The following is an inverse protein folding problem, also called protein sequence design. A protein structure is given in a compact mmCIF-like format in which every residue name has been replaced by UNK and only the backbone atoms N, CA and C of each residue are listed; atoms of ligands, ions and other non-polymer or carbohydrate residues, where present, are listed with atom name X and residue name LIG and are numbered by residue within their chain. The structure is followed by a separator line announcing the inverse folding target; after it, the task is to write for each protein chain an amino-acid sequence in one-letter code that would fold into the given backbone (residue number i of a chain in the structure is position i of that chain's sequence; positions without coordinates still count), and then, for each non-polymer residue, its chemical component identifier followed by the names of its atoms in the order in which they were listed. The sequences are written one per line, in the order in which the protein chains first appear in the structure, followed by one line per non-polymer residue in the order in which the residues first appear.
data_IF_923817506198
#
_entry.id   IF_923817506198
#
_cell.length_a   1.000
_cell.length_b   1.000
_cell.length_c   1.000
_cell.angle_alpha   90.00
_cell.angle_beta   90.00
_cell.angle_gamma   90.00
#
_symmetry.space_group_name_H-M   'P 1'
#
loop_
_entity.id
_entity.type
_entity.pdbx_description
1 polymer ?
#
# COMPACT_ATOMS: atom_id res chain seq x y z
N UNK A 1 -61.74 30.26 13.41
CA UNK A 1 -61.63 29.60 14.79
C UNK A 1 -60.19 29.34 14.90
N UNK A 2 -59.80 29.16 16.21
CA UNK A 2 -58.85 28.61 17.47
C UNK A 2 -57.99 27.98 16.58
N UNK A 3 -56.79 27.43 16.84
CA UNK A 3 -55.90 28.09 18.53
C UNK A 3 -54.24 27.41 18.17
N UNK A 4 -53.41 28.34 18.84
CA UNK A 4 -51.77 27.23 18.82
C UNK A 4 -52.21 26.37 19.73
N UNK A 5 -51.11 25.11 19.85
CA UNK A 5 -50.41 25.07 20.75
C UNK A 5 -49.37 23.17 20.34
N UNK A 6 -48.41 23.36 20.79
CA UNK A 6 -47.42 22.27 20.86
C UNK A 6 -47.29 21.17 21.70
N UNK A 7 -46.03 19.77 21.89
CA UNK A 7 -46.59 19.03 22.82
C UNK A 7 -46.64 18.06 22.24
N UNK A 8 -46.09 16.23 22.61
CA UNK A 8 -44.57 15.96 22.40
C UNK A 8 -44.68 14.18 22.94
N UNK A 9 -43.32 13.66 22.18
CA UNK A 9 -43.20 12.28 22.93
C UNK A 9 -43.91 11.21 23.02
N UNK A 10 -43.32 9.78 22.47
CA UNK A 10 -43.03 8.82 23.31
C UNK A 10 -42.47 7.61 22.70
N UNK A 11 -41.11 7.27 23.99
CA UNK A 11 -40.33 6.30 23.52
C UNK A 11 -41.20 4.76 23.97
N UNK A 12 -41.22 3.54 23.09
CA UNK A 12 -41.11 2.63 23.78
C UNK A 12 -40.70 1.68 24.42
N UNK A 13 -40.06 1.10 25.39
CA UNK A 13 -39.36 0.06 25.62
C UNK A 13 -40.28 -1.73 25.75
N UNK A 14 -39.55 -2.45 25.43
CA UNK A 14 -40.37 -3.86 25.97
C UNK A 14 -39.07 -4.57 26.69
N UNK A 15 -38.81 -5.24 27.76
CA UNK A 15 -38.02 -5.78 28.42
C UNK A 15 -38.51 -7.24 29.01
N UNK A 16 -37.99 -8.21 28.98
CA UNK A 16 -37.90 -9.19 30.35
C UNK A 16 -37.99 -10.62 29.29
N UNK A 17 -37.38 -11.51 29.89
CA UNK A 17 -37.45 -13.36 29.47
C UNK A 17 -36.18 -14.09 29.84
N UNK A 18 -35.75 -14.25 31.28
CA UNK A 18 -34.12 -14.45 31.30
C UNK A 18 -34.39 -16.28 32.35
N UNK A 19 -33.95 -17.26 31.41
CA UNK A 19 -34.05 -18.25 32.59
C UNK A 19 -32.59 -18.80 32.39
N UNK A 20 -31.72 -18.37 33.85
CA UNK A 20 -30.44 -19.71 34.00
C UNK A 20 -30.53 -20.96 34.23
N UNK A 21 -29.10 -21.96 33.26
CA UNK A 21 -28.75 -23.01 34.21
C UNK A 21 -27.37 -23.40 33.94
N UNK A 22 -26.55 -23.36 35.31
CA UNK A 22 -25.42 -24.05 35.17
C UNK A 22 -25.40 -25.71 35.25
N UNK A 23 -24.68 -26.15 34.50
CA UNK A 23 -23.35 -26.76 34.76
C UNK A 23 -22.45 -27.94 33.74
N UNK A 24 -21.37 -27.88 34.45
CA UNK A 24 -20.27 -28.79 33.76
C UNK A 24 -19.03 -28.50 32.77
N UNK A 25 -18.01 -29.20 33.08
CA UNK A 25 -16.64 -29.31 32.41
C UNK A 25 -16.69 -29.87 31.58
N UNK A 26 -15.88 -30.18 30.27
CA UNK A 26 -14.85 -31.01 30.14
C UNK A 26 -14.04 -30.48 28.63
N UNK A 27 -13.06 -30.91 28.25
CA UNK A 27 -12.16 -30.32 27.83
C UNK A 27 -11.38 -30.87 26.62
N UNK A 28 -10.79 -29.81 25.68
CA UNK A 28 -9.70 -30.31 24.43
C UNK A 28 -10.77 -30.05 23.32
N UNK A 29 -10.99 -29.50 22.07
CA UNK A 29 -9.50 -29.51 21.47
C UNK A 29 -9.36 -28.23 20.32
N UNK A 30 -8.20 -28.20 19.96
CA UNK A 30 -8.28 -27.52 18.53
C UNK A 30 -8.96 -27.04 16.92
N UNK A 31 -8.54 -26.16 16.38
CA UNK A 31 -8.46 -25.71 15.26
C UNK A 31 -9.57 -24.67 14.62
N UNK A 32 -9.95 -23.79 14.42
CA UNK A 32 -10.60 -22.74 14.08
C UNK A 32 -9.83 -21.76 12.64
N UNK A 33 -10.15 -21.99 11.34
CA UNK A 33 -9.62 -21.20 10.40
C UNK A 33 -9.64 -19.96 9.97
N UNK A 34 -8.85 -19.37 9.07
CA UNK A 34 -8.62 -18.65 8.44
C UNK A 34 -9.66 -18.34 7.27
N UNK A 35 -10.85 -17.95 7.39
CA UNK A 35 -11.90 -17.92 6.48
C UNK A 35 -11.78 -17.74 4.68
N UNK A 36 -11.49 -19.10 3.57
CA UNK A 36 -11.29 -18.88 2.53
C UNK A 36 -13.47 -18.31 1.72
N UNK A 37 -13.27 -18.39 0.90
CA UNK A 37 -14.19 -17.75 0.06
C UNK A 37 -15.02 -19.14 -0.42
N UNK A 38 -16.25 -19.81 -0.39
CA UNK A 38 -16.52 -20.68 -0.97
C UNK A 38 -17.30 -20.23 -2.33
N UNK A 39 -17.24 -20.61 -3.33
CA UNK A 39 -18.20 -20.52 -4.54
C UNK A 39 -19.05 -21.72 -4.68
N UNK A 40 -20.23 -22.02 -4.78
CA UNK A 40 -20.84 -23.09 -4.86
C UNK A 40 -20.63 -24.34 -5.83
N UNK A 41 -20.97 -25.51 -5.61
CA UNK A 41 -20.87 -26.37 -6.03
C UNK A 41 -21.88 -26.65 -7.87
N UNK A 42 -21.28 -27.01 -8.74
CA UNK A 42 -21.70 -28.30 -9.60
C UNK A 42 -21.18 -29.47 -9.93
N UNK A 43 -21.89 -30.64 -9.59
CA UNK A 43 -21.15 -31.62 -9.63
C UNK A 43 -20.75 -32.39 -11.00
N UNK A 44 -19.68 -32.90 -11.38
CA UNK A 44 -19.53 -34.02 -11.77
C UNK A 44 -18.18 -34.56 -11.48
N UNK A 45 -18.89 -36.04 -11.28
CA UNK A 45 -18.26 -37.57 -11.34
C UNK A 45 -16.91 -37.64 -11.67
N UNK A 46 -16.68 -38.84 -10.43
CA UNK A 46 -14.97 -39.16 -10.31
C UNK A 46 -14.89 -40.22 -11.07
N UNK A 47 -14.72 -40.36 -12.51
CA UNK A 47 -13.98 -41.21 -13.17
C UNK A 47 -12.50 -40.92 -13.84
N UNK A 48 -11.44 -41.77 -13.70
CA UNK A 48 -10.40 -41.67 -14.46
C UNK A 48 -9.13 -40.89 -14.33
N UNK A 49 -8.72 -41.27 -12.88
CA UNK A 49 -7.52 -41.54 -11.90
C UNK A 49 -6.47 -42.36 -12.65
N UNK A 50 -5.90 -42.42 -14.01
CA UNK A 50 -5.06 -43.18 -14.75
C UNK A 50 -5.10 -43.27 -16.39
N UNK A 51 -4.98 -42.17 -16.73
CA UNK A 51 -4.86 -41.97 -18.65
C UNK A 51 -4.08 -41.03 -19.13
N UNK A 52 -3.48 -40.26 -18.65
CA UNK A 52 -2.23 -39.27 -19.44
C UNK A 52 -1.41 -38.62 -18.90
N UNK A 53 -0.49 -40.10 -18.75
CA UNK A 53 0.69 -40.36 -19.02
C UNK A 53 1.26 -40.72 -20.52
N UNK A 54 1.96 -40.19 -20.93
CA UNK A 54 2.36 -40.70 -22.68
C UNK A 54 1.46 -39.89 -23.59
N UNK A 55 1.50 -38.66 -24.34
CA UNK A 55 1.24 -37.70 -25.31
C UNK A 55 0.76 -36.36 -25.51
N UNK A 56 2.08 -35.88 -25.34
CA UNK A 56 2.84 -35.62 -27.14
C UNK A 56 3.94 -34.74 -26.34
N UNK A 57 5.50 -35.13 -26.35
CA UNK A 57 6.71 -34.52 -27.51
C UNK A 57 6.11 -34.18 -28.88
N UNK A 58 7.09 -33.31 -29.15
CA UNK A 58 6.90 -32.52 -30.47
C UNK A 58 6.32 -31.20 -30.58
N UNK A 59 6.82 -30.03 -30.27
CA UNK A 59 8.09 -29.34 -30.78
C UNK A 59 8.94 -28.59 -30.18
N UNK A 60 10.23 -29.10 -30.64
CA UNK A 60 11.27 -28.67 -30.06
C UNK A 60 11.68 -27.23 -31.50
N UNK A 61 12.05 -26.50 -30.72
CA UNK A 61 13.04 -25.49 -31.84
C UNK A 61 12.96 -23.89 -31.19
N UNK A 62 14.53 -24.04 -30.59
CA UNK A 62 15.40 -23.15 -30.84
C UNK A 62 14.98 -22.13 -29.61
N UNK A 63 15.88 -21.81 -28.58
CA UNK A 63 17.01 -20.66 -28.41
C UNK A 63 18.35 -21.16 -27.38
N UNK A 64 19.29 -20.57 -27.95
CA UNK A 64 20.21 -21.37 -27.24
C UNK A 64 20.63 -20.89 -25.64
N UNK A 65 21.73 -21.75 -24.99
CA UNK A 65 21.81 -22.37 -23.82
C UNK A 65 23.22 -20.98 -23.52
N UNK A 66 22.96 -20.58 -22.11
CA UNK A 66 24.30 -20.40 -21.95
C UNK A 66 24.26 -20.55 -20.35
N UNK A 67 25.68 -21.43 -20.07
CA UNK A 67 25.98 -21.78 -18.73
C UNK A 67 25.91 -20.64 -17.93
N UNK A 68 25.07 -21.12 -16.25
CA UNK A 68 25.22 -20.94 -15.35
C UNK A 68 25.21 -21.97 -14.69
N UNK A 69 25.82 -22.98 -13.72
CA UNK A 69 25.84 -23.96 -13.22
C UNK A 69 25.35 -23.25 -11.57
N UNK A 70 24.69 -24.24 -11.31
CA UNK A 70 23.30 -24.30 -10.21
C UNK A 70 24.61 -24.65 -8.79
N UNK A 71 25.18 -24.27 -8.57
CA UNK A 71 25.77 -24.33 -7.03
C UNK A 71 25.00 -24.15 -6.19
N UNK A 72 24.22 -25.13 -5.86
CA UNK A 72 23.56 -24.99 -4.74
C UNK A 72 24.39 -25.55 -2.95
N UNK A 73 24.47 -23.67 -2.89
CA UNK A 73 24.93 -23.68 -1.49
C UNK A 73 23.96 -24.35 -0.18
N UNK A 74 24.30 -25.65 0.36
CA UNK A 74 23.76 -25.96 1.03
C UNK A 74 24.35 -25.37 2.23
N UNK A 75 23.49 -24.13 2.88
CA UNK A 75 23.71 -23.98 3.73
C UNK A 75 23.36 -24.73 5.53
N UNK A 76 24.08 -25.43 5.79
CA UNK A 76 24.03 -26.12 7.63
C UNK A 76 24.05 -24.87 8.58
N UNK A 77 22.55 -24.64 9.06
CA UNK A 77 22.42 -23.48 10.43
C UNK A 77 23.59 -24.08 11.16
N UNK A 78 24.77 -23.58 11.14
CA UNK A 78 25.38 -23.60 12.75
C UNK A 78 24.88 -22.18 12.88
N UNK A 79 24.61 -21.56 13.91
CA UNK A 79 24.27 -20.75 15.04
C UNK A 79 25.54 -19.71 14.57
N UNK A 80 25.24 -18.64 13.35
CA UNK A 80 26.20 -17.63 13.06
C UNK A 80 24.49 -16.24 13.87
N UNK A 81 25.45 -15.97 14.72
CA UNK A 81 24.72 -14.86 15.60
C UNK A 81 25.32 -13.64 14.26
N UNK A 82 24.33 -13.37 13.57
CA UNK A 82 25.01 -12.17 12.92
C UNK A 82 25.57 -10.91 13.81
N UNK A 83 26.37 -10.67 14.36
CA UNK A 83 26.80 -9.37 14.66
C UNK A 83 26.95 -8.25 13.66
N UNK A 84 26.08 -7.90 13.28
CA UNK A 84 26.02 -6.89 12.08
C UNK A 84 26.60 -5.38 13.02
N UNK A 85 27.36 -4.78 12.44
CA UNK A 85 27.78 -3.52 13.39
C UNK A 85 27.17 -2.76 12.36
N UNK A 86 26.76 -2.98 11.46
CA UNK A 86 25.87 -1.49 10.84
C UNK A 86 24.67 -1.57 11.65
N UNK A 87 25.02 -0.39 12.32
CA UNK A 87 23.29 0.15 13.35
C UNK A 87 22.81 1.50 12.20
N UNK A 88 22.22 1.59 12.19
CA UNK A 88 21.15 2.42 11.13
C UNK A 88 21.70 4.33 12.10
N UNK A 89 21.11 5.30 10.86
CA UNK A 89 20.95 6.30 11.44
C UNK A 89 20.31 6.97 12.54
N UNK A 90 19.55 6.43 13.32
CA UNK A 90 18.72 6.45 13.74
C UNK A 90 19.06 6.26 15.62
N UNK A 91 20.36 5.85 15.97
CA UNK A 91 20.66 5.15 16.94
C UNK A 91 21.80 6.44 17.67
N UNK A 92 21.77 6.13 18.52
CA UNK A 92 21.27 5.49 19.74
C UNK A 92 20.17 5.41 20.49
N UNK A 93 18.68 4.94 20.12
CA UNK A 93 17.49 5.12 20.46
C UNK A 93 16.64 4.03 21.06
N UNK A 94 17.37 3.57 22.00
CA UNK A 94 16.81 2.20 22.69
C UNK A 94 16.25 2.91 23.78
N UNK A 95 15.71 3.94 24.27
CA UNK A 95 15.07 4.40 25.55
C UNK A 95 14.05 6.05 25.04
N UNK A 96 12.93 5.91 25.27
CA UNK A 96 12.12 7.29 25.35
C UNK A 96 13.02 8.10 25.35
N UNK A 97 13.44 8.26 26.21
CA UNK A 97 14.45 9.50 26.66
C UNK A 97 15.69 10.24 25.36
N UNK A 98 16.22 8.81 24.97
CA UNK A 98 16.48 9.49 24.07
C UNK A 98 15.87 9.19 22.29
N UNK A 99 14.71 9.08 22.59
CA UNK A 99 13.76 9.11 20.92
C UNK A 99 13.97 9.87 20.46
N UNK A 100 14.63 9.44 18.68
CA UNK A 100 15.11 9.81 17.52
C UNK A 100 13.67 10.80 17.11
N UNK A 101 13.72 12.53 16.83
CA UNK A 101 12.97 12.67 16.18
C UNK A 101 12.24 12.27 14.34
N UNK A 102 10.97 11.89 14.52
CA UNK A 102 10.37 11.97 13.18
C UNK A 102 10.98 12.85 12.04
N UNK A 103 10.71 13.86 12.25
CA UNK A 103 11.00 14.94 11.40
C UNK A 103 11.89 14.99 10.39
N UNK A 104 13.12 13.98 11.30
CA UNK A 104 14.56 13.98 11.07
C UNK A 104 14.59 12.94 10.08
N UNK A 105 14.17 11.86 10.07
CA UNK A 105 14.01 10.35 9.38
C UNK A 105 13.81 10.46 7.77
N UNK A 106 13.96 9.95 7.04
CA UNK A 106 14.15 9.98 5.37
C UNK A 106 13.21 9.01 5.29
N UNK A 107 11.91 9.19 4.18
CA UNK A 107 10.98 8.50 3.62
C UNK A 107 11.64 7.57 2.93
N UNK A 108 11.41 6.11 2.58
CA UNK A 108 12.03 5.36 1.87
C UNK A 108 11.39 5.85 0.40
N UNK A 109 10.41 5.97 -0.01
CA UNK A 109 9.89 6.59 -0.98
C UNK A 109 8.81 7.75 -0.73
N UNK A 110 8.98 8.84 -1.84
CA UNK A 110 8.14 9.98 -2.08
C UNK A 110 7.19 9.76 -3.14
N UNK A 111 7.49 8.76 -4.21
CA UNK A 111 7.44 8.89 -5.36
C UNK A 111 6.63 7.40 -5.55
N UNK A 112 5.46 7.12 -6.29
CA UNK A 112 4.78 5.82 -7.13
C UNK A 112 5.29 5.85 -8.06
N UNK A 113 6.25 4.63 -8.87
CA UNK A 113 6.62 4.28 -10.27
C UNK A 113 6.27 2.71 -10.54
N UNK A 114 5.73 2.67 -9.97
CA UNK A 114 5.59 0.83 -10.06
C UNK A 114 3.94 0.29 -9.67
N UNK A 115 3.22 -0.93 -9.49
CA UNK A 115 2.46 -1.70 -9.28
C UNK A 115 3.68 -2.10 -7.58
N UNK A 116 3.10 -1.88 -6.49
CA UNK A 116 3.51 -2.31 -5.10
C UNK A 116 4.30 -1.06 -4.45
N UNK A 117 4.80 0.31 -5.60
CA UNK A 117 5.08 1.29 -4.85
C UNK A 117 4.00 1.80 -3.05
N UNK A 118 3.22 1.46 -3.49
CA UNK A 118 1.98 1.57 -2.35
C UNK A 118 2.47 1.11 -0.94
N UNK A 119 3.46 0.27 -0.44
CA UNK A 119 4.27 -0.65 0.33
C UNK A 119 5.09 0.65 1.27
N UNK A 120 5.73 0.93 0.88
CA UNK A 120 6.63 1.88 1.25
C UNK A 120 6.74 3.34 0.79
N UNK A 121 5.47 3.69 0.54
CA UNK A 121 4.88 4.97 0.11
C UNK A 121 5.20 5.97 1.53
N UNK A 122 5.61 6.84 1.94
CA UNK A 122 5.54 7.73 2.82
C UNK A 122 6.46 7.00 4.70
N UNK A 123 6.73 5.56 4.23
CA UNK A 123 7.31 4.71 4.59
C UNK A 123 8.65 5.20 5.54
N UNK A 124 9.05 5.10 6.74
CA UNK A 124 10.92 5.34 6.89
C UNK A 124 10.96 3.78 7.35
N UNK A 125 12.46 3.42 7.53
CA UNK A 125 12.83 2.32 7.55
C UNK A 125 14.07 2.18 8.56
N UNK A 126 14.25 1.41 9.60
CA UNK A 126 15.19 1.30 10.56
C UNK A 126 15.17 0.09 10.92
N UNK A 127 16.36 -0.72 11.92
CA UNK A 127 16.30 -1.98 12.38
C UNK A 127 16.07 -2.09 13.58
N UNK A 128 16.11 -3.18 14.04
CA UNK A 128 16.17 -4.01 15.81
C UNK A 128 17.77 -4.94 15.42
N UNK A 129 18.68 -4.48 16.03
CA UNK A 129 19.92 -5.13 16.52
C UNK A 129 20.43 -6.30 16.86
N UNK A 130 19.53 -5.87 18.30
CA UNK A 130 19.49 -7.59 19.13
C UNK A 130 17.87 -7.36 19.62
N UNK A 131 17.82 -8.68 20.22
CA UNK A 131 16.33 -8.67 20.70
C UNK A 131 16.28 -8.06 22.19
N UNK A 132 16.87 -7.39 23.05
CA UNK A 132 16.81 -6.38 23.25
C UNK A 132 16.48 -4.95 23.10
N UNK A 133 16.65 -4.69 21.65
CA UNK A 133 16.72 -3.54 21.22
C UNK A 133 15.10 -3.23 20.84
N UNK A 134 15.01 -1.44 21.27
CA UNK A 134 13.80 -0.62 21.26
C UNK A 134 14.34 0.73 20.52
N UNK A 135 13.64 0.74 19.66
CA UNK A 135 13.38 1.85 18.88
C UNK A 135 12.66 2.80 19.19
N UNK A 136 13.40 3.92 19.96
CA UNK A 136 12.07 4.66 20.32
C UNK A 136 12.06 6.24 19.11
N UNK A 137 11.07 6.73 18.32
CA UNK A 137 10.93 8.01 17.85
C UNK A 137 9.21 8.88 18.11
N UNK A 138 9.80 9.81 18.42
CA UNK A 138 8.79 10.91 18.54
C UNK A 138 8.54 12.43 17.70
N UNK A 139 7.00 12.84 17.59
CA UNK A 139 6.41 13.34 16.98
C UNK A 139 5.92 14.34 18.11
N UNK A 140 5.36 15.74 17.38
CA UNK A 140 5.01 16.99 17.98
C UNK A 140 3.62 16.84 17.04
N UNK A 141 2.63 16.34 18.10
CA UNK A 141 1.02 16.67 17.13
C UNK A 141 0.55 17.87 18.03
N UNK A 142 -0.49 18.39 17.03
CA UNK A 142 -1.79 19.64 17.64
C UNK A 142 -2.84 18.84 18.03
N UNK A 143 -3.73 19.38 19.32
CA UNK A 143 -5.24 18.93 19.20
C UNK A 143 -5.50 18.79 18.22
N UNK A 144 -6.44 17.58 18.36
CA UNK A 144 -7.70 17.52 16.68
C UNK A 144 -6.99 16.74 15.74
N UNK A 145 -6.09 16.35 15.67
CA UNK A 145 -4.92 15.87 14.58
C UNK A 145 -5.35 14.24 15.09
N UNK A 146 -5.50 13.90 13.69
CA UNK A 146 -5.36 12.65 13.58
C UNK A 146 -4.40 12.14 12.89
N UNK A 147 -3.78 11.22 13.66
CA UNK A 147 -2.12 10.78 13.48
C UNK A 147 -2.75 8.93 13.26
N UNK A 148 -1.85 8.80 11.81
CA UNK A 148 -1.81 6.80 11.43
C UNK A 148 -0.53 6.52 12.12
N UNK A 149 -0.37 5.73 12.91
CA UNK A 149 0.67 4.44 12.80
C UNK A 149 0.44 3.05 11.98
N UNK A 150 1.61 3.32 11.37
CA UNK A 150 1.88 2.31 10.59
C UNK A 150 3.18 1.42 10.96
N UNK A 151 3.24 0.24 10.87
CA UNK A 151 4.58 -1.00 11.08
C UNK A 151 4.45 -2.14 10.38
N UNK A 152 5.45 -2.27 9.13
CA UNK A 152 5.48 -2.95 8.77
C UNK A 152 7.23 -4.23 8.35
N UNK A 153 6.55 -5.41 9.01
CA UNK A 153 8.18 -5.96 9.23
C UNK A 153 8.35 -6.80 7.86
N UNK A 154 9.32 -7.04 7.65
CA UNK A 154 9.73 -8.20 6.69
C UNK A 154 10.25 -9.29 7.05
N UNK A 155 9.64 -10.24 6.32
CA UNK A 155 9.43 -11.60 6.87
C UNK A 155 8.84 -12.43 7.89
N UNK A 156 9.29 -13.65 8.28
CA UNK A 156 7.99 -14.34 9.11
C UNK A 156 8.27 -13.72 10.89
N UNK A 157 9.01 -12.29 11.12
CA UNK A 157 9.47 -12.06 12.68
C UNK A 157 8.30 -11.41 13.19
N UNK A 158 8.08 -11.26 14.23
CA UNK A 158 6.57 -11.05 14.85
C UNK A 158 7.32 -9.19 15.97
N UNK A 159 7.57 -7.95 15.10
CA UNK A 159 7.86 -6.98 15.61
C UNK A 159 7.17 -5.83 16.00
N UNK A 160 7.41 -5.62 17.20
CA UNK A 160 5.93 -4.95 17.61
C UNK A 160 5.74 -3.18 17.74
N UNK A 161 4.64 -2.33 18.18
CA UNK A 161 4.98 -1.30 17.72
C UNK A 161 4.12 -0.89 19.09
N UNK A 162 4.28 0.27 19.99
CA UNK A 162 3.07 0.61 20.91
C UNK A 162 3.45 2.22 20.38
N UNK A 163 2.32 3.04 21.27
CA UNK A 163 2.24 4.79 20.98
C UNK A 163 2.08 4.95 22.60
N UNK A 164 2.81 5.68 23.20
CA UNK A 164 3.06 6.59 24.52
C UNK A 164 2.69 8.29 24.02
N UNK A 165 1.86 8.61 25.42
CA UNK A 165 2.19 10.07 25.77
C UNK A 165 3.34 10.73 26.18
N UNK A 166 3.29 11.75 26.15
CA UNK A 166 4.34 12.54 26.70
C UNK A 166 4.74 12.71 28.33
N UNK A 167 3.93 11.48 29.13
CA UNK A 167 4.47 11.33 30.56
C UNK A 167 4.70 10.02 30.74
N UNK A 168 4.90 9.76 29.28
CA UNK A 168 5.34 7.66 29.59
C UNK A 168 4.20 6.58 29.70
N UNK A 169 3.29 7.23 29.49
CA UNK A 169 1.97 6.23 29.48
C UNK A 169 1.94 5.71 27.47
N UNK A 170 1.55 4.59 28.61
CA UNK A 170 1.23 3.43 27.19
C UNK A 170 -0.23 3.81 26.60
N UNK A 171 -0.76 4.22 25.67
CA UNK A 171 -1.86 4.87 24.82
C UNK A 171 -2.18 2.92 24.38
N UNK A 172 -1.47 2.83 23.53
CA UNK A 172 -2.15 1.83 22.57
C UNK A 172 -0.51 0.57 22.21
N UNK A 173 -0.67 -0.51 22.01
CA UNK A 173 0.20 -1.77 21.83
C UNK A 173 0.36 -2.86 21.02
N UNK A 174 0.44 -3.03 20.08
CA UNK A 174 0.24 -4.20 18.71
C UNK A 174 0.18 -5.49 19.31
N UNK A 175 0.71 -5.68 20.52
CA UNK A 175 1.04 -6.58 20.94
C UNK A 175 0.00 -7.77 21.74
N UNK A 176 -0.72 -6.32 21.95
CA UNK A 176 -2.22 -6.61 23.21
C UNK A 176 -3.40 -6.90 22.44
N UNK A 177 -3.56 -6.93 20.73
CA UNK A 177 -4.94 -7.42 19.80
C UNK A 177 -3.92 -8.08 19.23
N UNK A 178 -5.24 -9.64 19.11
CA UNK A 178 -4.75 -10.70 18.47
C UNK A 178 -5.01 -10.45 17.57
N UNK A 179 -5.69 -9.65 16.61
CA UNK A 179 -5.05 -9.58 15.05
C UNK A 179 -4.18 -9.25 14.92
N UNK A 180 -3.33 -8.84 15.58
CA UNK A 180 -1.84 -8.63 15.18
C UNK A 180 -1.12 -9.60 15.27
N UNK A 181 -0.90 -10.75 16.16
CA UNK A 181 -0.40 -11.91 16.55
C UNK A 181 0.27 -12.63 15.51
N UNK A 182 1.56 -12.40 15.23
CA UNK A 182 2.30 -13.02 13.67
C UNK A 182 2.22 -12.36 12.36
N UNK A 183 1.41 -11.40 12.34
CA UNK A 183 1.48 -10.41 10.95
C UNK A 183 2.24 -9.45 11.39
N UNK A 184 2.79 -9.40 9.75
CA UNK A 184 3.80 -8.64 8.96
C UNK A 184 3.03 -7.11 9.42
N UNK A 185 1.91 -6.34 9.46
CA UNK A 185 1.26 -5.41 8.98
C UNK A 185 0.57 -5.09 10.76
N UNK A 186 0.80 -4.01 11.03
CA UNK A 186 0.06 -3.51 12.35
C UNK A 186 -0.05 -2.03 12.41
N UNK A 187 -1.16 -1.70 12.57
CA UNK A 187 -2.13 -0.27 12.58
C UNK A 187 -2.36 0.45 13.86
N UNK A 188 -2.63 1.47 13.71
CA UNK A 188 -3.66 2.03 14.52
C UNK A 188 -4.03 3.30 14.14
N UNK A 189 -4.89 4.34 13.93
CA UNK A 189 -5.47 5.71 14.23
C UNK A 189 -5.66 6.08 15.20
N UNK A 190 -4.89 7.56 15.86
CA UNK A 190 -5.48 7.75 17.36
C UNK A 190 -5.67 9.19 17.02
N UNK A 191 -6.69 9.96 17.76
CA UNK A 191 -7.34 10.83 18.00
C UNK A 191 -6.45 11.89 19.04
N UNK A 192 -5.66 13.04 18.52
CA UNK A 192 -4.86 13.70 19.37
C UNK A 192 -5.84 14.51 20.34
N UNK A 193 -6.13 14.56 21.89
CA UNK A 193 -6.94 15.10 22.63
C UNK A 193 -6.20 16.24 22.94
N UNK A 194 -4.87 16.48 22.87
CA UNK A 194 -4.34 17.54 23.38
C UNK A 194 -2.90 17.83 22.83
N UNK A 195 -2.33 18.63 22.23
CA UNK A 195 -1.05 19.82 21.30
C UNK A 195 -0.26 18.95 22.89
N UNK A 196 0.63 18.08 22.29
CA UNK A 196 2.04 17.52 22.96
C UNK A 196 2.68 16.84 21.98
N UNK A 197 4.08 16.44 22.97
CA UNK A 197 5.03 15.00 22.11
C UNK A 197 4.26 13.73 22.00
N UNK A 198 3.79 13.01 21.40
CA UNK A 198 4.23 11.59 21.42
C UNK A 198 5.03 10.72 21.38
N UNK A 199 5.24 9.36 21.21
CA UNK A 199 6.36 8.74 21.49
C UNK A 199 5.68 7.33 20.39
N UNK A 200 6.29 6.70 19.93
CA UNK A 200 6.20 5.33 19.61
C UNK A 200 7.53 4.54 19.57
N UNK A 201 7.17 3.38 19.92
CA UNK A 201 8.58 2.20 20.25
C UNK A 201 8.54 0.69 19.48
N UNK A 202 9.14 0.65 18.79
CA UNK A 202 8.95 -0.46 18.07
C UNK A 202 10.23 -1.78 18.46
N UNK A 203 10.08 -3.14 18.87
CA UNK A 203 10.78 -3.87 19.60
C UNK A 203 10.14 -4.48 19.16
N UNK A 204 10.83 -6.32 19.56
CA UNK A 204 10.63 -7.57 19.77
C UNK A 204 10.24 -8.49 20.72
N UNK A 205 9.50 -9.78 20.71
CA UNK A 205 9.79 -10.45 21.83
C UNK A 205 10.59 -11.50 21.96
N UNK A 206 11.87 -11.54 21.16
CA UNK A 206 13.37 -12.46 21.11
C UNK A 206 14.04 -12.47 20.27
N UNK A 207 13.13 -13.13 19.18
CA UNK A 207 13.45 -13.30 17.00
C UNK A 207 14.36 -12.76 16.99
N UNK A 208 15.19 -13.12 16.17
CA UNK A 208 16.72 -12.44 15.02
C UNK A 208 17.47 -13.58 14.48
N UNK A 209 17.56 -13.02 13.15
CA UNK A 209 18.46 -12.11 12.99
C UNK A 209 18.40 -11.19 11.53
N UNK A 210 17.46 -10.89 11.07
CA UNK A 210 17.14 -9.82 9.86
C UNK A 210 16.11 -8.54 10.86
N UNK A 211 17.04 -7.64 10.83
CA UNK A 211 16.39 -6.62 11.72
C UNK A 211 15.55 -5.19 11.16
N UNK A 212 15.25 -5.27 9.52
CA UNK A 212 14.62 -4.22 8.71
C UNK A 212 13.02 -4.31 9.14
N UNK A 213 12.85 -3.05 9.60
CA UNK A 213 11.16 -2.97 9.54
C UNK A 213 11.10 -1.25 8.90
N UNK A 214 9.54 -1.16 7.83
CA UNK A 214 9.02 -0.15 7.52
C UNK A 214 8.11 0.26 8.64
N UNK A 215 7.99 1.56 8.89
CA UNK A 215 7.20 2.36 9.49
C UNK A 215 6.68 3.98 9.31
N UNK A 216 5.36 4.31 9.90
CA UNK A 216 5.07 5.55 9.96
C UNK A 216 4.79 5.95 10.93
N UNK A 217 4.49 7.33 11.53
CA UNK A 217 4.48 7.75 12.56
C UNK A 217 4.45 9.45 12.16
N UNK A 218 2.76 9.24 11.45
CA UNK A 218 2.89 11.01 11.31
C UNK A 218 1.36 11.31 10.85
N UNK A 219 0.80 12.51 10.73
CA UNK A 219 -1.15 12.77 10.11
C UNK A 219 -1.66 12.01 8.99
N UNK A 220 -2.52 11.64 9.66
CA UNK A 220 -3.58 10.65 8.45
C UNK A 220 -3.97 11.56 7.09
N UNK A 221 -4.21 12.88 7.17
CA UNK A 221 -4.83 13.39 6.21
C UNK A 221 -3.60 14.02 5.69
N UNK A 222 -4.18 14.07 4.14
CA UNK A 222 -3.94 15.46 3.24
C UNK A 222 -2.37 15.37 3.45
N UNK A 223 -1.87 13.42 2.97
CA UNK A 223 -0.13 13.28 2.78
C UNK A 223 0.09 13.92 1.22
N UNK A 224 1.02 14.41 1.16
CA UNK A 224 1.33 14.52 -0.31
C UNK A 224 2.16 13.92 -0.95
N UNK A 225 2.13 13.42 -1.92
CA UNK A 225 3.43 12.46 -3.10
C UNK A 225 3.33 12.64 -4.35
N UNK A 226 4.38 12.49 -5.15
CA UNK A 226 4.44 12.09 -6.32
C UNK A 226 4.48 10.80 -6.79
N UNK A 227 4.01 11.06 -8.27
CA UNK A 227 3.92 9.85 -9.14
C UNK A 227 4.73 10.06 -10.45
N UNK A 228 5.13 9.11 -10.91
CA UNK A 228 5.68 8.63 -12.23
C UNK A 228 5.08 7.46 -12.70
N UNK A 229 4.50 7.28 -13.00
CA UNK A 229 3.99 5.96 -14.09
C UNK A 229 3.94 5.70 -15.53
N UNK A 230 4.44 4.67 -16.09
CA UNK A 230 4.64 4.48 -17.50
C UNK A 230 3.03 3.80 -17.49
N UNK A 231 2.44 4.48 -19.08
CA UNK A 231 1.14 3.72 -18.83
C UNK A 231 1.40 2.90 -20.03
N UNK A 232 -0.07 2.39 -20.44
CA UNK A 232 -0.21 1.30 -20.71
C UNK A 232 0.10 1.90 -22.26
N UNK A 233 1.01 0.94 -23.51
CA UNK A 233 0.85 1.15 -25.20
C UNK A 233 -0.09 1.03 -25.69
N UNK A 234 -0.18 1.59 -26.31
CA UNK A 234 -1.32 1.17 -28.00
C UNK A 234 -0.62 1.02 -28.76
N UNK A 235 -1.04 -0.17 -30.11
CA UNK A 235 -0.71 0.11 -31.43
C UNK A 235 -1.98 1.09 -32.28
N UNK A 236 -1.21 2.08 -33.13
CA UNK A 236 -1.95 3.18 -33.87
C UNK A 236 -2.01 2.57 -35.24
N UNK A 237 -3.46 3.12 -35.31
CA UNK A 237 -3.90 3.00 -36.68
C UNK A 237 -4.09 3.58 -37.62
N UNK A 238 -3.72 4.14 -38.99
CA UNK A 238 -3.51 5.22 -39.68
C UNK A 238 -4.56 5.89 -38.94
N UNK A 239 -4.44 7.15 -38.30
CA UNK A 239 -5.44 7.70 -37.56
C UNK A 239 -4.52 9.52 -36.98
N UNK A 240 -5.44 10.09 -36.89
CA UNK A 240 -5.23 11.86 -36.30
C UNK A 240 -5.75 11.56 -35.19
N UNK A 241 -6.49 10.38 -34.56
CA UNK A 241 -6.26 10.28 -32.81
C UNK A 241 -5.45 8.77 -32.66
N UNK A 242 -4.78 8.99 -31.35
CA UNK A 242 -4.15 7.58 -30.71
C UNK A 242 -4.77 7.87 -29.74
N UNK A 243 -5.31 6.66 -28.69
CA UNK A 243 -5.62 6.17 -27.63
C UNK A 243 -4.74 5.10 -27.23
N UNK A 244 -4.18 5.49 -26.47
CA UNK A 244 -3.75 4.42 -25.04
C UNK A 244 -4.67 3.03 -24.63
N UNK A 245 -3.84 1.96 -24.74
CA UNK A 245 -4.53 1.07 -23.55
C UNK A 245 -5.24 1.72 -21.87
N UNK A 246 -5.40 0.91 -21.43
CA UNK A 246 -6.42 1.37 -20.19
C UNK A 246 -5.80 1.07 -19.46
N UNK A 247 -4.92 1.95 -18.54
CA UNK A 247 -3.86 2.13 -17.17
C UNK A 247 -5.17 1.85 -16.30
N UNK A 248 -4.67 1.10 -15.22
CA UNK A 248 -5.90 0.66 -13.96
C UNK A 248 -4.81 1.40 -12.89
N UNK A 249 -5.42 2.87 -12.35
CA UNK A 249 -5.12 3.42 -11.01
C UNK A 249 -5.18 2.49 -10.19
N UNK A 250 -5.86 1.98 -9.93
CA UNK A 250 -5.93 1.26 -8.33
C UNK A 250 -4.98 0.25 -8.37
N UNK A 251 -4.30 0.19 -9.10
CA UNK A 251 -2.68 -0.96 -8.70
C UNK A 251 -2.07 0.31 -8.29
N UNK A 252 -1.88 1.79 -8.52
CA UNK A 252 -1.08 2.62 -7.97
C UNK A 252 -1.69 3.74 -6.96
N UNK A 253 -2.38 3.84 -6.52
CA UNK A 253 -2.93 4.82 -5.93
C UNK A 253 -4.32 4.56 -4.97
N UNK A 254 -3.60 5.06 -3.70
CA UNK A 254 -4.85 4.71 -2.87
C UNK A 254 -6.31 5.51 -3.10
N UNK A 255 -6.78 4.51 -2.23
CA UNK A 255 -9.00 5.30 -2.78
C UNK A 255 -9.12 6.29 -2.35
N UNK A 256 -8.23 7.04 -1.39
CA UNK A 256 -8.42 8.62 -0.74
C UNK A 256 -7.89 9.70 -1.98
N UNK A 257 -6.67 9.34 -3.25
CA UNK A 257 -6.12 9.55 -4.14
C UNK A 257 -6.80 10.57 -4.54
N UNK A 258 -6.85 12.25 -4.49
CA UNK A 258 -7.09 13.73 -5.38
C UNK A 258 -5.75 13.82 -6.03
N UNK A 259 -5.89 14.11 -7.31
CA UNK A 259 -4.59 14.80 -8.05
C UNK A 259 -4.60 16.16 -7.36
N UNK A 260 -3.30 16.72 -7.33
CA UNK A 260 -2.67 17.76 -7.65
C UNK A 260 -2.71 18.12 -8.63
N UNK A 261 -1.95 17.69 -9.27
CA UNK A 261 -1.29 17.80 -10.95
C UNK A 261 -1.00 16.80 -11.59
N UNK A 262 -1.00 16.89 -13.34
CA UNK A 262 -0.86 16.19 -13.97
C UNK A 262 0.28 16.27 -15.36
N UNK A 263 1.17 15.83 -15.66
CA UNK A 263 1.68 15.73 -17.22
C UNK A 263 2.11 14.72 -17.81
N UNK A 264 1.74 15.02 -18.88
CA UNK A 264 2.04 13.38 -19.91
C UNK A 264 3.36 14.14 -21.05
N UNK A 265 3.87 13.05 -21.14
CA UNK A 265 5.01 13.25 -22.19
C UNK A 265 4.43 13.46 -23.61
N UNK A 266 4.79 14.65 -24.11
CA UNK A 266 3.53 15.39 -24.55
C UNK A 266 4.35 14.46 -26.26
N UNK A 267 4.77 13.35 -26.31
CA UNK A 267 5.06 12.89 -28.28
C UNK A 267 5.34 11.60 -27.74
N UNK A 268 4.94 10.85 -29.41
CA UNK A 268 5.15 9.93 -29.77
C UNK A 268 6.32 9.79 -30.17
N UNK A 269 6.93 8.42 -30.32
CA UNK A 269 8.40 7.91 -30.59
C UNK A 269 7.56 6.98 -31.80
N UNK A 270 8.37 7.45 -33.15
CA UNK A 270 8.18 6.63 -35.05
C UNK A 270 10.14 6.49 -34.49
N UNK A 271 9.61 5.62 -35.72
CA UNK A 271 11.09 5.21 -36.58
C UNK A 271 12.06 6.66 -37.48
N UNK A 272 11.01 7.40 -37.61
CA UNK A 272 11.28 9.06 -38.26
C UNK A 272 11.86 9.89 -36.82
N UNK A 273 11.76 9.60 -35.57
CA UNK A 273 12.16 10.38 -34.66
C UNK A 273 10.68 10.46 -33.83
N UNK A 274 10.90 11.41 -32.91
CA UNK A 274 9.83 12.57 -31.89
C UNK A 274 9.21 12.86 -32.59
N UNK A 275 7.73 13.03 -32.19
CA UNK A 275 6.03 13.59 -33.25
C UNK A 275 5.84 13.75 -31.79
N UNK A 276 5.50 15.38 -31.81
CA UNK A 276 4.79 16.14 -30.95
C UNK A 276 3.01 15.80 -30.63
N UNK A 277 2.91 15.73 -29.61
CA UNK A 277 1.21 15.69 -30.13
C UNK A 277 0.50 17.65 -29.67
N UNK A 278 -0.57 17.67 -30.25
CA UNK A 278 -1.05 19.05 -30.36
C UNK A 278 -2.19 19.43 -29.17
N UNK A 279 -2.75 17.92 -29.00
CA UNK A 279 -4.03 17.83 -27.87
C UNK A 279 -4.17 16.22 -27.01
N UNK A 280 -3.57 16.55 -25.59
CA UNK A 280 -4.10 15.52 -25.24
C UNK A 280 -5.40 15.04 -23.83
N UNK A 281 -5.56 14.29 -24.15
CA UNK A 281 -7.04 13.98 -23.39
C UNK A 281 -6.21 12.84 -22.23
N UNK A 282 -7.20 12.85 -21.09
CA UNK A 282 -6.91 11.96 -19.86
C UNK A 282 -8.42 11.84 -18.90
N UNK A 283 -9.29 10.68 -19.73
CA UNK A 283 -10.43 10.03 -18.92
C UNK A 283 -10.23 9.48 -17.62
N UNK A 284 -10.89 9.59 -16.41
CA UNK A 284 -10.35 8.51 -15.02
C UNK A 284 -11.77 8.59 -14.99
N UNK A 285 -12.41 7.07 -14.24
CA UNK A 285 -13.13 7.31 -14.22
C UNK A 285 -14.99 8.00 -14.80
N UNK A 286 -14.62 7.61 -15.80
CA UNK A 286 -15.88 8.70 -16.95
C UNK A 286 -15.65 10.26 -17.02
N UNK A 287 -14.66 10.86 -16.60
CA UNK A 287 -14.45 12.53 -16.22
C UNK A 287 -13.00 12.70 -16.76
N UNK A 288 -13.12 13.25 -18.52
CA UNK A 288 -12.34 14.00 -19.11
C UNK A 288 -11.64 14.77 -18.55
N UNK A 289 -10.64 15.25 -19.01
CA UNK A 289 -9.61 16.62 -18.59
C UNK A 289 -8.54 16.50 -20.01
N UNK A 290 -8.53 17.56 -20.75
CA UNK A 290 -7.58 17.75 -21.74
C UNK A 290 -6.49 19.05 -21.77
N UNK A 291 -5.44 19.26 -22.71
CA UNK A 291 -4.84 20.14 -22.84
C UNK A 291 -4.46 20.47 -24.22
N UNK A 292 -3.95 21.37 -24.53
CA UNK A 292 -3.60 21.74 -25.79
C UNK A 292 -1.90 22.16 -25.13
N UNK A 293 -1.37 22.42 -24.53
CA UNK A 293 -0.34 22.54 -23.53
C UNK A 293 0.76 22.04 -23.87
N UNK A 294 1.78 22.09 -24.56
CA UNK A 294 2.77 21.81 -25.71
C UNK A 294 3.85 21.15 -24.57
N UNK A 295 3.55 21.35 -23.24
CA UNK A 295 4.49 21.08 -22.43
C UNK A 295 4.31 19.67 -21.62
N UNK A 296 2.35 19.58 -22.53
CA UNK A 296 1.88 17.95 -21.90
C UNK A 296 1.20 18.34 -20.55
N UNK A 297 0.94 19.46 -19.60
CA UNK A 297 0.30 19.65 -18.50
C UNK A 297 -1.10 19.87 -18.64
N UNK A 298 -1.96 19.00 -17.70
CA UNK A 298 -3.09 18.56 -17.65
C UNK A 298 -4.20 19.26 -16.47
N UNK A 299 -5.07 19.90 -17.12
CA UNK A 299 -5.57 20.60 -15.65
C UNK A 299 -6.71 19.51 -14.76
N UNK A 300 -6.38 18.88 -13.91
CA UNK A 300 -7.08 17.78 -12.90
C UNK A 300 -7.02 17.87 -12.04
N UNK A 301 -6.62 19.23 -11.41
CA UNK A 301 -6.38 19.54 -9.71
C UNK A 301 -8.26 18.92 -9.08
N UNK A 302 -7.92 18.48 -8.58
CA UNK A 302 -9.02 17.89 -7.41
C UNK A 302 -9.67 16.25 -8.21
N UNK A 303 -9.40 15.88 -8.74
CA UNK A 303 -9.82 14.34 -9.64
C UNK A 303 -9.37 13.22 -8.94
N UNK A 304 -10.40 12.72 -8.88
CA UNK A 304 -10.23 10.93 -7.97
C UNK A 304 -8.98 10.43 -9.26
N UNK A 305 -7.78 9.62 -8.37
CA UNK A 305 -7.14 9.20 -9.08
C UNK A 305 -7.50 7.41 -8.90
N UNK A 306 -7.84 7.31 -7.99
CA UNK A 306 -8.39 5.97 -7.52
C UNK A 306 -9.94 5.27 -8.99
N UNK A 307 -8.97 4.27 -10.12
CA UNK A 307 -10.18 4.36 -10.90
C UNK A 307 -9.29 3.53 -12.45
N UNK A 308 -9.87 3.45 -13.51
CA UNK A 308 -9.44 3.13 -14.79
C UNK A 308 -9.18 4.99 -15.04
N UNK A 309 -7.80 4.64 -16.27
CA UNK A 309 -7.52 5.53 -16.68
C UNK A 309 -6.97 5.33 -18.14
N UNK A 310 -7.41 6.23 -19.01
CA UNK A 310 -7.15 6.28 -20.69
C UNK A 310 -6.92 7.51 -21.07
N UNK A 311 -6.20 6.86 -22.11
CA UNK A 311 -5.03 8.57 -23.06
C UNK A 311 -5.61 8.51 -24.11
N UNK A 312 -5.94 9.81 -24.14
CA UNK A 312 -5.89 10.66 -26.11
C UNK A 312 -4.84 11.34 -26.27
N UNK A 313 -4.45 11.51 -27.85
CA UNK A 313 -3.26 12.17 -28.56
C UNK A 313 -3.67 12.62 -29.45
N UNK A 314 -3.62 13.34 -29.79
CA UNK A 314 -3.83 14.07 -31.09
C UNK A 314 -2.40 14.93 -31.97
N UNK A 315 -2.26 14.68 -33.37
CA UNK A 315 -1.24 14.93 -34.26
C UNK A 315 -1.86 16.56 -34.68
N UNK A 316 -0.47 17.00 -34.68
CA UNK A 316 -1.27 18.57 -34.76
C UNK A 316 -1.36 18.58 -36.86
N UNK A 317 -0.92 17.98 -37.55
CA UNK A 317 -0.95 17.67 -39.11
C UNK A 317 -0.60 16.48 -39.70
N UNK A 318 -1.45 15.62 -40.38
CA UNK A 318 -0.60 13.80 -40.96
C UNK A 318 -1.37 12.63 -40.27
N UNK A 319 -0.96 11.94 -40.88
CA UNK A 319 -1.03 10.55 -39.94
C UNK A 319 0.32 9.96 -40.31
N UNK A 320 0.77 9.81 -38.40
CA UNK A 320 2.01 8.67 -38.51
C UNK A 320 1.37 7.25 -38.86
N UNK A 321 2.56 6.86 -39.48
CA UNK A 321 2.40 5.34 -39.58
C UNK A 321 2.04 4.51 -38.44
N UNK A 322 2.19 3.38 -38.44
CA UNK A 322 2.44 2.27 -37.40
C UNK A 322 3.61 3.16 -36.19
N UNK A 323 2.87 3.33 -35.17
CA UNK A 323 3.39 3.99 -34.33
C UNK A 323 2.86 3.57 -32.79
N UNK A 324 3.92 3.10 -31.92
CA UNK A 324 3.53 2.96 -30.47
C UNK A 324 3.95 4.49 -29.36
N UNK A 325 2.65 4.23 -28.29
CA UNK A 325 1.80 5.46 -28.01
C UNK A 325 1.99 4.86 -26.59
N UNK A 326 3.71 4.77 -25.67
CA UNK A 326 3.35 4.78 -24.32
C UNK A 326 3.38 6.01 -23.46
N UNK A 327 2.97 7.13 -23.10
CA UNK A 327 3.40 8.33 -22.44
C UNK A 327 3.47 7.99 -20.74
N UNK A 328 4.75 8.39 -20.34
CA UNK A 328 4.56 8.85 -19.05
C UNK A 328 4.09 9.45 -18.64
N UNK A 329 3.02 9.43 -17.54
CA UNK A 329 2.16 10.54 -16.33
C UNK A 329 2.90 10.30 -15.34
N UNK A 330 3.19 11.93 -15.04
CA UNK A 330 4.05 11.99 -13.88
C UNK A 330 3.45 13.38 -13.02
N UNK A 331 3.20 13.65 -11.62
CA UNK A 331 2.57 14.67 -10.54
C UNK A 331 2.95 14.80 -9.82
N UNK A 332 1.55 15.31 -8.93
CA UNK A 332 1.73 14.76 -7.40
C UNK A 332 0.47 14.83 -7.14
N UNK A 333 -0.35 14.19 -5.99
CA UNK A 333 -1.25 13.81 -5.58
C UNK A 333 -1.54 14.04 -4.10
N UNK A 334 -2.69 14.33 -3.34
CA UNK A 334 -3.06 14.12 -2.10
C UNK A 334 -3.72 12.64 -1.63
N UNK A 335 -3.51 12.20 -0.48
CA UNK A 335 -4.26 11.05 0.30
C UNK A 335 -4.60 11.30 1.66
N UNK A 336 -5.42 10.20 1.75
CA UNK A 336 -4.90 9.70 3.47
C UNK A 336 -4.35 8.55 3.59
N UNK A 337 -3.65 8.22 4.12
CA UNK A 337 -3.00 7.23 5.16
C UNK A 337 -3.59 6.14 5.73
N UNK A 338 -3.52 4.97 5.23
CA UNK A 338 -4.26 3.74 5.35
C UNK A 338 -3.50 2.70 5.21
N UNK A 339 -3.93 1.57 5.90
CA UNK A 339 -3.28 0.35 5.62
C UNK A 339 -3.24 -0.08 4.06
N UNK A 340 -2.09 0.11 3.65
CA UNK A 340 -2.18 0.25 1.77
C UNK A 340 -1.52 -1.72 1.74
N UNK A 341 -2.24 -2.27 0.91
CA UNK A 341 -1.89 -3.13 0.33
C UNK A 341 -0.24 -3.76 0.29
N UNK A 342 0.51 -4.56 0.78
CA UNK A 342 1.56 -5.07 0.01
C UNK A 342 1.97 -5.97 -0.59
N UNK A 343 2.98 -6.40 -0.93
CA UNK A 343 3.41 -7.65 -1.60
C UNK A 343 3.02 -8.88 -0.63
N UNK A 344 1.87 -9.24 -0.22
CA UNK A 344 1.48 -10.51 0.49
C UNK A 344 1.73 -11.44 -0.09
#
# INVERSE_FOLDING_TARGET
MRKVRMISLLMCLFLLGSVANANELETISNDEDCLSIEFEDEAIDSLELEAVNDAINEDNSLLPENDFDNEYFDYTIDAVQSNSTFVDNYEDNDTMAKAYDYSRTEPVSTTIRAAGSLYSLGMRTGGLYSASDEDWFKARYSSGDRIFIDLRNIGKKNINIALYNSSGSEIWDSKKISKFNGCPEKYYNYYVPSTDTYYIKIYTLGDLPEPNYYFYFGLKENQKFNYRIQMEASTITPSTTISTGTTDFRNFFPRSASAINMTLTPYIITSSGLVRLQEMAVEINGQQYSTRDEDGRIPIGGADLYGRCSLEGRLQSGRCGIASWAPQAYGSFRCDMAPYPGNE
#
